data_IF_290108905435
#
_entry.id   IF_290108905435
#
_cell.length_a   1.000
_cell.length_b   1.000
_cell.length_c   1.000
_cell.angle_alpha   90.00
_cell.angle_beta   90.00
_cell.angle_gamma   90.00
#
_symmetry.space_group_name_H-M   'P 1'
#
loop_
_entity.id
_entity.type
_entity.pdbx_description
1 polymer ?
2 non-polymer ?
3 non-polymer ?
4 water ?
#
# COMPACT_ATOMS: atom_id res chain seq x y z
C UNK A 1 17.29 -18.11 -29.98
N UNK A 2 18.09 -17.34 -29.19
CA UNK A 2 17.24 -16.71 -28.17
C UNK A 2 16.99 -15.26 -28.56
N UNK A 3 16.05 -14.64 -27.87
CA UNK A 3 15.66 -13.25 -27.97
C UNK A 3 15.17 -12.65 -26.66
N UNK A 4 15.43 -11.38 -26.40
CA UNK A 4 14.83 -10.71 -25.24
C UNK A 4 13.35 -10.46 -25.48
N UNK A 5 12.54 -11.00 -24.60
CA UNK A 5 11.09 -10.83 -24.63
C UNK A 5 10.63 -9.65 -23.79
N UNK A 6 11.34 -9.40 -22.66
CA UNK A 6 10.99 -8.25 -21.83
C UNK A 6 12.31 -7.87 -21.11
N UNK A 7 12.44 -6.60 -20.77
CA UNK A 7 13.66 -6.21 -20.04
C UNK A 7 13.36 -4.90 -19.31
N UNK A 8 13.81 -4.81 -18.09
CA UNK A 8 13.68 -3.55 -17.35
C UNK A 8 14.81 -3.56 -16.33
N UNK A 9 15.25 -2.35 -16.00
CA UNK A 9 16.42 -2.28 -15.12
C UNK A 9 16.37 -0.90 -14.45
N UNK A 10 17.06 -0.79 -13.30
CA UNK A 10 17.15 0.51 -12.66
C UNK A 10 17.73 0.40 -11.26
N UNK A 11 17.30 1.30 -10.38
CA UNK A 11 17.83 1.41 -9.02
C UNK A 11 16.68 1.19 -8.04
N UNK A 12 16.93 0.29 -7.09
CA UNK A 12 15.99 -0.05 -6.05
C UNK A 12 16.52 0.43 -4.69
N UNK A 13 15.61 0.50 -3.73
CA UNK A 13 15.98 0.78 -2.32
C UNK A 13 16.67 2.12 -2.20
N UNK A 14 16.23 3.13 -2.92
CA UNK A 14 16.79 4.49 -2.80
C UNK A 14 16.03 5.22 -1.69
N UNK A 15 16.70 5.40 -0.55
CA UNK A 15 16.09 6.08 0.59
C UNK A 15 16.24 7.58 0.38
N UNK A 16 15.14 8.27 0.59
CA UNK A 16 15.10 9.71 0.39
C UNK A 16 14.38 10.39 1.53
N UNK A 17 14.98 11.44 2.09
CA UNK A 17 14.38 12.31 3.06
C UNK A 17 14.30 13.74 2.44
N UNK A 18 13.18 14.37 2.75
CA UNK A 18 13.12 15.80 2.36
C UNK A 18 12.50 16.57 3.54
N UNK A 19 13.04 17.77 3.78
CA UNK A 19 12.48 18.66 4.78
C UNK A 19 11.98 19.96 4.12
N UNK A 20 10.85 20.40 4.59
CA UNK A 20 10.35 21.73 4.28
C UNK A 20 10.44 22.57 5.54
N UNK A 21 11.04 23.76 5.42
CA UNK A 21 11.17 24.69 6.53
C UNK A 21 10.39 25.97 6.25
N UNK A 22 9.39 26.26 7.07
CA UNK A 22 8.59 27.49 7.01
C UNK A 22 9.38 28.54 7.83
N UNK A 23 10.01 29.45 7.09
CA UNK A 23 10.85 30.56 7.42
C UNK A 23 10.14 31.57 8.32
N UNK A 24 8.83 31.63 8.14
CA UNK A 24 8.04 32.57 8.93
C UNK A 24 7.62 31.94 10.26
N UNK A 25 7.24 30.66 10.25
CA UNK A 25 6.65 30.12 11.48
C UNK A 25 7.64 29.27 12.25
N UNK A 26 8.70 28.83 11.59
CA UNK A 26 9.68 27.93 12.17
C UNK A 26 9.28 26.46 12.08
N UNK A 27 8.10 26.20 11.58
CA UNK A 27 7.56 24.86 11.47
C UNK A 27 8.27 24.14 10.33
N UNK A 28 8.78 22.95 10.71
CA UNK A 28 9.39 22.11 9.68
C UNK A 28 8.56 20.86 9.45
N UNK A 29 8.57 20.32 8.26
CA UNK A 29 7.77 19.15 7.94
C UNK A 29 8.71 18.20 7.20
N UNK A 30 8.69 16.92 7.55
CA UNK A 30 9.60 15.98 6.93
C UNK A 30 8.81 14.88 6.19
N UNK A 31 9.51 14.41 5.18
CA UNK A 31 9.01 13.33 4.32
C UNK A 31 10.10 12.30 4.19
N UNK A 32 9.78 11.00 4.25
CA UNK A 32 10.79 9.99 4.00
C UNK A 32 10.16 8.85 3.18
N UNK A 33 10.91 8.44 2.20
CA UNK A 33 10.39 7.40 1.30
C UNK A 33 11.52 6.48 0.91
N UNK A 34 11.16 5.33 0.34
CA UNK A 34 12.08 4.46 -0.37
C UNK A 34 11.58 4.32 -1.79
N UNK A 35 12.43 4.54 -2.76
CA UNK A 35 12.06 4.65 -4.15
C UNK A 35 12.76 3.58 -4.99
N UNK A 36 12.01 3.03 -5.94
CA UNK A 36 12.55 2.17 -6.99
C UNK A 36 12.12 2.73 -8.36
N UNK A 37 13.06 2.88 -9.27
CA UNK A 37 12.74 3.26 -10.64
C UNK A 37 13.35 2.20 -11.57
N UNK A 38 12.51 1.60 -12.39
CA UNK A 38 12.91 0.65 -13.43
C UNK A 38 12.49 1.16 -14.82
N UNK A 39 13.43 1.18 -15.74
CA UNK A 39 13.23 1.70 -17.10
C UNK A 39 13.11 0.55 -18.10
N UNK A 40 12.30 0.80 -19.14
CA UNK A 40 12.17 -0.07 -20.30
C UNK A 40 12.38 0.77 -21.58
N UNK A 41 12.80 0.09 -22.64
CA UNK A 41 12.90 0.83 -23.90
C UNK A 41 13.72 0.04 -24.90
N UNK A 42 14.41 0.78 -25.77
CA UNK A 42 15.24 0.09 -26.77
C UNK A 42 16.59 -0.22 -26.18
N UNK A 43 16.59 -1.16 -25.22
CA UNK A 43 17.77 -1.49 -24.48
C UNK A 43 18.28 -2.90 -24.63
N UNK A 44 17.64 -3.65 -25.50
CA UNK A 44 17.89 -5.08 -25.63
C UNK A 44 19.32 -5.33 -26.01
N UNK A 45 19.98 -4.40 -26.75
CA UNK A 45 21.37 -4.67 -27.13
C UNK A 45 22.35 -4.61 -25.98
N UNK A 46 21.92 -4.00 -24.86
CA UNK A 46 22.82 -4.09 -23.71
C UNK A 46 22.89 -5.52 -23.20
N UNK A 47 21.84 -6.30 -23.40
CA UNK A 47 21.79 -7.69 -22.99
C UNK A 47 22.46 -8.64 -24.00
N UNK A 48 22.20 -8.37 -25.28
CA UNK A 48 22.62 -9.33 -26.29
C UNK A 48 23.96 -9.00 -26.93
N UNK A 49 24.42 -7.76 -26.85
CA UNK A 49 25.60 -7.37 -27.61
C UNK A 49 26.57 -6.55 -26.76
N UNK A 50 26.42 -6.54 -25.44
CA UNK A 50 27.29 -5.79 -24.54
C UNK A 50 27.38 -4.34 -24.95
N UNK A 51 26.30 -3.79 -25.46
CA UNK A 51 26.19 -2.42 -25.93
C UNK A 51 25.74 -1.55 -24.77
N UNK A 52 26.70 -1.06 -23.96
CA UNK A 52 26.27 -0.24 -22.83
C UNK A 52 25.86 1.15 -23.18
N UNK A 53 26.00 1.52 -24.48
CA UNK A 53 25.60 2.88 -24.83
C UNK A 53 24.15 3.22 -24.63
N UNK A 54 23.28 2.19 -24.56
CA UNK A 54 21.88 2.39 -24.33
C UNK A 54 21.48 2.43 -22.87
N UNK A 55 22.48 2.20 -22.00
CA UNK A 55 22.20 2.15 -20.57
C UNK A 55 22.37 3.52 -19.91
N UNK A 56 21.25 4.05 -19.41
CA UNK A 56 21.25 5.14 -18.43
C UNK A 56 21.73 4.47 -17.14
N UNK A 57 22.92 4.74 -16.64
CA UNK A 57 23.46 4.02 -15.51
C UNK A 57 22.49 4.07 -14.32
N UNK A 58 22.42 2.97 -13.60
CA UNK A 58 21.51 2.99 -12.44
C UNK A 58 22.01 3.99 -11.43
N UNK A 59 23.32 4.24 -11.37
CA UNK A 59 23.76 5.31 -10.47
C UNK A 59 23.24 6.67 -10.86
N UNK A 60 23.12 6.89 -12.19
CA UNK A 60 22.52 8.12 -12.66
C UNK A 60 21.04 8.22 -12.40
N UNK A 61 20.32 7.09 -12.44
CA UNK A 61 18.91 7.03 -12.02
C UNK A 61 18.83 7.47 -10.58
N UNK A 62 19.72 7.00 -9.73
CA UNK A 62 19.77 7.40 -8.32
C UNK A 62 19.94 8.92 -8.22
N UNK A 63 20.92 9.48 -8.92
CA UNK A 63 21.17 10.92 -8.89
C UNK A 63 19.89 11.66 -9.29
N UNK A 64 19.24 11.15 -10.34
CA UNK A 64 18.04 11.81 -10.84
C UNK A 64 16.93 11.80 -9.82
N UNK A 65 16.78 10.70 -9.03
CA UNK A 65 15.76 10.71 -7.97
C UNK A 65 16.03 11.85 -6.99
N UNK A 66 17.28 11.99 -6.54
CA UNK A 66 17.55 13.07 -5.60
C UNK A 66 17.36 14.44 -6.19
N UNK A 67 17.81 14.65 -7.42
CA UNK A 67 17.64 15.94 -8.09
C UNK A 67 16.18 16.27 -8.28
N UNK A 68 15.34 15.30 -8.63
CA UNK A 68 13.91 15.52 -8.81
C UNK A 68 13.25 15.87 -7.48
N UNK A 69 13.65 15.20 -6.37
CA UNK A 69 13.13 15.54 -5.07
C UNK A 69 13.56 16.95 -4.63
N UNK A 70 14.72 17.37 -5.07
CA UNK A 70 15.20 18.73 -4.73
C UNK A 70 14.34 19.79 -5.46
N UNK A 71 13.96 19.49 -6.67
CA UNK A 71 13.31 20.50 -7.49
C UNK A 71 11.82 20.45 -7.49
N UNK A 72 11.16 19.50 -6.87
CA UNK A 72 9.75 19.25 -6.97
C UNK A 72 9.17 18.80 -5.64
N UNK A 73 7.87 18.96 -5.47
CA UNK A 73 7.29 18.42 -4.24
C UNK A 73 7.39 16.88 -4.26
N UNK A 74 7.62 16.29 -3.10
CA UNK A 74 7.63 14.82 -2.99
C UNK A 74 6.30 14.32 -2.48
N UNK A 75 5.33 15.17 -2.24
CA UNK A 75 3.98 14.84 -1.80
C UNK A 75 2.94 15.51 -2.70
N UNK A 76 1.87 14.82 -3.04
CA UNK A 76 1.56 13.42 -2.72
C UNK A 76 2.48 12.54 -3.56
N UNK A 77 2.71 11.30 -3.11
CA UNK A 77 3.63 10.45 -3.85
C UNK A 77 3.18 10.11 -5.24
N UNK A 78 1.89 10.11 -5.51
CA UNK A 78 1.35 9.93 -6.86
C UNK A 78 1.87 11.00 -7.82
N UNK A 79 2.01 12.20 -7.30
CA UNK A 79 2.54 13.27 -8.18
C UNK A 79 4.04 13.14 -8.37
N UNK A 80 4.76 12.94 -7.25
CA UNK A 80 6.21 12.79 -7.32
C UNK A 80 6.59 11.66 -8.29
N UNK A 81 5.90 10.52 -8.13
CA UNK A 81 6.20 9.42 -9.01
C UNK A 81 5.91 9.70 -10.47
N UNK A 82 4.82 10.47 -10.72
CA UNK A 82 4.51 10.83 -12.10
C UNK A 82 5.53 11.79 -12.67
N UNK A 83 6.00 12.76 -11.90
CA UNK A 83 7.05 13.66 -12.35
C UNK A 83 8.32 12.93 -12.69
N UNK A 84 8.70 12.05 -11.77
CA UNK A 84 9.91 11.25 -11.95
C UNK A 84 9.84 10.37 -13.18
N UNK A 85 8.72 9.64 -13.34
CA UNK A 85 8.62 8.75 -14.48
C UNK A 85 8.59 9.51 -15.81
N UNK A 86 7.86 10.62 -15.77
CA UNK A 86 7.78 11.44 -17.00
C UNK A 86 9.12 11.96 -17.41
N UNK A 87 9.96 12.31 -16.43
CA UNK A 87 11.30 12.77 -16.73
C UNK A 87 12.04 11.78 -17.58
N UNK A 88 12.05 10.50 -17.23
CA UNK A 88 12.88 9.56 -17.97
C UNK A 88 12.39 9.33 -19.39
N UNK A 89 11.07 9.26 -19.55
CA UNK A 89 10.59 8.97 -20.90
C UNK A 89 10.76 10.22 -21.78
N UNK A 90 10.70 11.41 -21.24
CA UNK A 90 10.92 12.61 -22.06
C UNK A 90 12.39 12.88 -22.30
N UNK A 91 13.25 12.65 -21.31
CA UNK A 91 14.67 12.97 -21.42
C UNK A 91 15.36 12.08 -22.43
N UNK A 92 15.05 10.82 -22.47
CA UNK A 92 15.77 9.81 -23.21
C UNK A 92 14.88 9.26 -24.33
N UNK A 93 15.31 9.50 -25.57
CA UNK A 93 14.49 9.11 -26.70
C UNK A 93 14.22 7.64 -26.74
N UNK A 94 15.18 6.82 -26.34
CA UNK A 94 15.03 5.39 -26.42
C UNK A 94 14.41 4.71 -25.18
N UNK A 95 14.07 5.46 -24.17
CA UNK A 95 13.40 4.95 -23.00
C UNK A 95 11.91 5.24 -23.18
N UNK A 96 11.12 4.18 -23.15
CA UNK A 96 9.71 4.25 -23.49
C UNK A 96 8.78 3.97 -22.32
N UNK A 97 9.33 3.48 -21.20
CA UNK A 97 8.47 3.33 -20.02
C UNK A 97 9.33 3.51 -18.76
N UNK A 98 8.71 4.06 -17.72
CA UNK A 98 9.39 4.17 -16.44
C UNK A 98 8.40 3.66 -15.41
N UNK A 99 8.89 2.78 -14.53
CA UNK A 99 8.09 2.18 -13.52
C UNK A 99 8.59 2.64 -12.15
N UNK A 100 7.78 3.40 -11.45
CA UNK A 100 8.20 4.06 -10.21
C UNK A 100 7.43 3.52 -9.03
N UNK A 101 8.11 2.90 -8.07
CA UNK A 101 7.51 2.44 -6.86
C UNK A 101 7.99 3.27 -5.70
N UNK A 102 7.08 3.79 -4.90
CA UNK A 102 7.44 4.61 -3.73
C UNK A 102 6.72 4.08 -2.52
N UNK A 103 7.48 3.89 -1.45
CA UNK A 103 7.01 3.52 -0.15
C UNK A 103 7.20 4.72 0.77
N UNK A 104 6.16 5.25 1.32
CA UNK A 104 6.26 6.39 2.21
C UNK A 104 6.22 5.98 3.68
N UNK A 105 7.19 6.43 4.41
CA UNK A 105 7.37 6.05 5.82
C UNK A 105 6.72 7.08 6.73
N UNK A 106 6.12 6.72 7.84
CA UNK A 106 5.48 7.71 8.70
C UNK A 106 6.43 8.47 9.61
N UNK A 107 6.30 9.80 9.53
CA UNK A 107 6.90 10.74 10.47
C UNK A 107 5.80 11.68 10.93
N UNK A 108 5.19 11.34 12.03
CA UNK A 108 4.07 12.11 12.57
C UNK A 108 4.60 13.13 13.56
N UNK A 109 4.15 14.37 13.40
CA UNK A 109 4.57 15.41 14.34
C UNK A 109 4.26 15.04 15.77
N UNK A 110 5.22 15.24 16.67
CA UNK A 110 5.01 15.01 18.09
C UNK A 110 4.16 16.10 18.74
N UNK A 111 3.39 15.66 19.73
CA UNK A 111 2.63 16.57 20.57
C UNK A 111 3.36 16.58 21.92
N UNK A 112 3.83 17.75 22.27
CA UNK A 112 4.60 17.81 23.54
C UNK A 112 3.80 18.69 24.46
N UNK A 113 3.31 18.13 25.57
CA UNK A 113 2.47 18.95 26.45
C UNK A 113 1.27 19.52 25.68
N UNK A 114 0.62 18.62 24.97
CA UNK A 114 -0.59 18.96 24.25
C UNK A 114 -0.37 19.93 23.12
N UNK A 115 0.87 20.26 22.75
CA UNK A 115 1.02 21.20 21.64
C UNK A 115 1.89 20.67 20.52
N UNK A 116 1.53 20.83 19.26
CA UNK A 116 2.37 20.27 18.19
C UNK A 116 3.77 20.87 18.15
N UNK A 117 4.81 20.03 18.09
CA UNK A 117 6.20 20.50 18.05
C UNK A 117 6.62 20.88 16.64
N UNK A 118 7.32 21.99 16.47
CA UNK A 118 7.70 22.43 15.15
C UNK A 118 8.70 21.60 14.38
N UNK A 119 9.47 20.68 14.92
CA UNK A 119 10.51 19.93 14.24
C UNK A 119 10.82 18.57 14.86
N UNK A 120 9.89 17.97 15.55
CA UNK A 120 10.14 16.65 16.17
C UNK A 120 9.00 15.73 15.78
N UNK A 121 9.34 14.50 15.44
CA UNK A 121 8.49 13.52 14.80
C UNK A 121 8.72 12.12 15.35
N UNK A 122 7.65 11.33 15.27
CA UNK A 122 7.68 9.96 15.75
C UNK A 122 7.16 9.05 14.63
N UNK A 123 7.74 7.85 14.57
CA UNK A 123 7.21 6.88 13.63
C UNK A 123 6.09 6.12 14.34
N UNK A 124 4.86 6.54 14.13
CA UNK A 124 3.72 5.83 14.73
C UNK A 124 3.31 4.74 13.74
N UNK A 125 4.06 3.70 13.77
CA UNK A 125 3.83 2.48 13.06
C UNK A 125 4.47 2.36 11.72
N UNK A 126 4.57 1.09 11.41
CA UNK A 126 5.21 0.62 10.24
C UNK A 126 4.19 0.62 9.09
N UNK A 127 2.96 1.07 9.32
CA UNK A 127 2.03 1.22 8.21
C UNK A 127 2.66 2.13 7.15
N UNK A 128 2.48 1.74 5.90
CA UNK A 128 3.05 2.48 4.79
C UNK A 128 1.93 3.01 3.92
N UNK A 129 2.22 4.06 3.20
CA UNK A 129 1.43 4.58 2.07
C UNK A 129 2.30 4.39 0.84
N UNK A 130 1.82 3.74 -0.20
CA UNK A 130 2.61 3.38 -1.34
C UNK A 130 1.98 3.89 -2.66
N UNK A 131 2.80 3.96 -3.68
CA UNK A 131 2.33 4.13 -5.03
C UNK A 131 3.16 3.30 -5.99
N UNK A 132 2.51 2.83 -7.04
CA UNK A 132 3.13 2.27 -8.22
C UNK A 132 2.68 3.11 -9.41
N UNK A 133 3.60 3.78 -10.04
CA UNK A 133 3.30 4.70 -11.15
C UNK A 133 3.98 4.16 -12.36
N UNK A 134 3.25 3.83 -13.40
CA UNK A 134 3.77 3.33 -14.67
C UNK A 134 3.57 4.42 -15.74
N UNK A 135 4.67 4.99 -16.15
CA UNK A 135 4.65 6.08 -17.16
C UNK A 135 5.09 5.42 -18.45
N UNK A 136 4.16 5.35 -19.41
CA UNK A 136 4.40 4.63 -20.65
C UNK A 136 4.19 5.54 -21.87
N UNK A 137 5.24 5.71 -22.67
CA UNK A 137 5.13 6.62 -23.82
C UNK A 137 3.97 6.17 -24.69
N UNK A 138 3.13 7.15 -25.01
CA UNK A 138 1.99 6.88 -25.88
C UNK A 138 0.83 6.26 -25.15
N UNK A 139 0.97 6.02 -23.84
CA UNK A 139 -0.11 5.35 -23.15
C UNK A 139 -0.42 5.98 -21.78
N UNK A 140 0.10 7.16 -21.50
CA UNK A 140 -0.23 7.92 -20.31
C UNK A 140 0.47 7.39 -19.05
N UNK A 141 -0.23 7.57 -17.97
CA UNK A 141 0.29 7.27 -16.63
C UNK A 141 -0.74 6.50 -15.86
N UNK A 142 -0.34 5.29 -15.47
CA UNK A 142 -1.18 4.38 -14.72
C UNK A 142 -0.72 4.35 -13.24
N UNK A 143 -1.58 4.69 -12.35
CA UNK A 143 -1.25 4.81 -10.93
C UNK A 143 -2.09 3.86 -10.10
N UNK A 144 -1.39 3.07 -9.27
CA UNK A 144 -1.99 2.27 -8.23
C UNK A 144 -1.53 2.83 -6.88
N UNK A 145 -2.40 3.23 -6.00
CA UNK A 145 -2.16 3.78 -4.71
C UNK A 145 -2.48 2.71 -3.63
N UNK A 146 -1.77 2.67 -2.51
CA UNK A 146 -2.13 1.67 -1.53
C UNK A 146 -1.73 2.09 -0.11
N UNK A 147 -2.32 1.38 0.83
CA UNK A 147 -1.85 1.40 2.20
C UNK A 147 -1.52 -0.05 2.53
N UNK A 148 -0.54 -0.28 3.34
CA UNK A 148 -0.11 -1.63 3.74
C UNK A 148 0.44 -1.59 5.14
N UNK A 149 0.43 -2.74 5.79
CA UNK A 149 1.01 -2.83 7.09
C UNK A 149 0.10 -2.25 8.16
N UNK A 150 -1.18 -2.14 7.90
CA UNK A 150 -2.14 -1.60 8.88
C UNK A 150 -2.64 -2.79 9.70
N UNK A 151 -2.18 -3.00 10.89
CA UNK A 151 -2.42 -4.21 11.69
C UNK A 151 -3.52 -3.91 12.68
N UNK A 152 -4.57 -4.72 12.63
CA UNK A 152 -5.76 -4.51 13.45
C UNK A 152 -6.22 -5.81 14.05
N UNK A 153 -7.02 -5.72 15.12
CA UNK A 153 -7.64 -6.84 15.79
C UNK A 153 -9.01 -6.42 16.36
N UNK A 154 -9.96 -7.31 16.22
CA UNK A 154 -11.21 -7.16 16.97
C UNK A 154 -11.39 -8.44 17.75
N UNK A 155 -11.86 -8.25 18.99
CA UNK A 155 -11.92 -9.33 19.97
C UNK A 155 -13.26 -10.08 19.98
N UNK A 156 -14.23 -9.60 19.25
CA UNK A 156 -15.53 -10.25 19.06
C UNK A 156 -16.19 -9.66 17.84
N UNK A 157 -17.43 -10.11 17.48
CA UNK A 157 -18.11 -9.63 16.29
C UNK A 157 -17.36 -9.99 15.00
N UNK A 158 -16.84 -11.20 15.04
CA UNK A 158 -16.45 -11.96 13.86
C UNK A 158 -17.04 -13.36 14.01
N UNK A 159 -17.58 -13.91 12.94
CA UNK A 159 -18.20 -15.20 12.90
C UNK A 159 -17.68 -16.00 11.70
N UNK A 160 -17.81 -17.33 11.74
CA UNK A 160 -17.47 -18.10 10.55
C UNK A 160 -18.15 -19.46 10.67
N UNK A 161 -19.29 -19.51 9.96
CA UNK A 161 -20.12 -20.70 9.93
C UNK A 161 -20.74 -20.83 8.57
N UNK A 162 -21.31 -22.00 8.29
CA UNK A 162 -21.95 -22.19 6.99
C UNK A 162 -21.06 -22.52 5.83
N UNK A 163 -19.76 -22.77 6.09
CA UNK A 163 -18.80 -23.10 5.04
C UNK A 163 -18.94 -24.55 4.62
N UNK A 164 -18.42 -24.95 3.48
CA UNK A 164 -18.50 -26.31 2.96
C UNK A 164 -17.87 -27.31 3.93
N UNK A 165 -18.54 -28.47 4.12
CA UNK A 165 -18.07 -29.48 5.04
C UNK A 165 -18.07 -30.79 4.30
N UNK A 166 -16.97 -31.48 4.25
CA UNK A 166 -16.74 -32.75 3.58
C UNK A 166 -15.66 -33.53 4.35
N UNK A 167 -15.09 -34.54 3.72
CA UNK A 167 -14.17 -35.42 4.42
C UNK A 167 -12.81 -34.79 4.69
N UNK A 168 -12.57 -33.59 4.19
CA UNK A 168 -11.33 -32.85 4.48
C UNK A 168 -11.51 -31.84 5.58
N UNK A 169 -12.69 -31.73 6.14
CA UNK A 169 -13.03 -30.67 7.06
C UNK A 169 -12.98 -31.06 8.50
N UNK A 170 -12.24 -30.34 9.33
CA UNK A 170 -12.25 -30.48 10.76
C UNK A 170 -12.63 -29.22 11.48
N UNK A 171 -12.62 -28.04 10.83
CA UNK A 171 -12.89 -26.80 11.55
C UNK A 171 -14.30 -26.73 12.13
N UNK A 172 -14.46 -26.36 13.37
CA UNK A 172 -15.78 -26.13 13.95
C UNK A 172 -16.36 -24.79 13.53
N UNK A 173 -17.64 -24.79 13.21
CA UNK A 173 -18.33 -23.51 13.06
C UNK A 173 -18.23 -22.67 14.30
N UNK A 174 -18.14 -21.35 14.18
CA UNK A 174 -18.13 -20.46 15.30
C UNK A 174 -19.00 -19.22 15.03
N UNK A 175 -19.60 -18.74 16.11
CA UNK A 175 -20.40 -17.54 16.08
C UNK A 175 -19.77 -16.40 16.85
N UNK A 176 -18.49 -16.63 17.28
CA UNK A 176 -17.82 -15.54 17.97
C UNK A 176 -16.33 -15.89 17.99
N UNK A 177 -15.51 -15.14 17.26
CA UNK A 177 -14.07 -15.40 17.20
C UNK A 177 -13.35 -14.07 17.11
N UNK A 178 -12.05 -14.15 17.40
CA UNK A 178 -11.15 -13.02 17.11
C UNK A 178 -10.88 -12.90 15.62
N UNK A 179 -10.82 -11.67 15.15
CA UNK A 179 -10.38 -11.43 13.78
C UNK A 179 -9.23 -10.43 13.82
N UNK A 180 -8.06 -10.80 13.26
CA UNK A 180 -6.92 -9.91 13.16
C UNK A 180 -6.30 -10.05 11.79
N UNK A 181 -5.87 -8.92 11.25
CA UNK A 181 -5.28 -8.90 9.91
C UNK A 181 -4.29 -7.76 9.78
N UNK A 182 -3.51 -7.83 8.72
CA UNK A 182 -2.64 -6.77 8.27
C UNK A 182 -3.20 -6.27 6.94
N UNK A 183 -3.70 -5.05 6.88
CA UNK A 183 -4.45 -4.64 5.71
C UNK A 183 -3.48 -4.19 4.60
N UNK A 184 -3.64 -4.74 3.41
CA UNK A 184 -3.07 -4.27 2.17
C UNK A 184 -4.23 -3.91 1.23
N UNK A 185 -4.42 -2.63 1.01
CA UNK A 185 -5.55 -2.14 0.20
C UNK A 185 -5.00 -1.26 -0.91
N UNK A 186 -5.42 -1.45 -2.14
CA UNK A 186 -4.95 -0.78 -3.31
C UNK A 186 -6.12 -0.20 -4.10
N UNK A 187 -5.99 1.04 -4.56
CA UNK A 187 -7.02 1.65 -5.41
C UNK A 187 -6.28 2.01 -6.69
N UNK A 188 -6.87 1.65 -7.82
CA UNK A 188 -6.34 1.84 -9.12
C UNK A 188 -7.07 3.01 -9.81
N UNK A 189 -6.35 4.07 -10.16
CA UNK A 189 -6.93 5.24 -10.82
C UNK A 189 -7.17 4.96 -12.27
N UNK A 190 -8.20 5.64 -12.80
CA UNK A 190 -8.35 5.81 -14.23
C UNK A 190 -7.03 6.24 -14.84
N UNK A 191 -6.78 5.74 -16.05
CA UNK A 191 -5.58 6.14 -16.75
C UNK A 191 -5.56 7.66 -16.88
N UNK A 192 -4.45 8.30 -16.64
CA UNK A 192 -4.22 9.71 -16.88
C UNK A 192 -3.46 9.87 -18.15
N UNK A 193 -3.80 10.96 -18.89
CA UNK A 193 -3.14 11.09 -20.19
C UNK A 193 -1.71 11.56 -20.13
N UNK A 194 -1.27 12.10 -19.00
CA UNK A 194 0.06 12.62 -18.80
C UNK A 194 0.13 13.41 -17.50
N UNK A 195 1.23 14.10 -17.34
CA UNK A 195 1.47 14.81 -16.07
C UNK A 195 0.46 15.91 -15.83
N UNK A 196 0.03 16.61 -16.89
CA UNK A 196 -0.98 17.66 -16.65
C UNK A 196 -2.24 17.13 -16.01
N UNK A 197 -2.72 16.00 -16.53
CA UNK A 197 -3.92 15.43 -15.93
C UNK A 197 -3.66 14.96 -14.49
N UNK A 198 -2.49 14.38 -14.23
CA UNK A 198 -2.23 14.02 -12.81
C UNK A 198 -2.28 15.25 -11.91
N UNK A 199 -1.61 16.33 -12.38
CA UNK A 199 -1.63 17.57 -11.61
C UNK A 199 -3.03 18.10 -11.38
N UNK A 200 -3.90 17.93 -12.36
CA UNK A 200 -5.26 18.47 -12.23
C UNK A 200 -6.05 17.84 -11.10
N UNK A 201 -5.60 16.65 -10.64
CA UNK A 201 -6.29 15.89 -9.62
C UNK A 201 -5.55 15.81 -8.29
N UNK A 202 -4.47 16.53 -8.10
CA UNK A 202 -3.59 16.43 -6.96
C UNK A 202 -4.33 16.38 -5.63
N UNK A 203 -5.31 17.20 -5.31
CA UNK A 203 -6.00 17.11 -4.01
C UNK A 203 -6.68 15.77 -3.76
N UNK A 204 -7.13 15.10 -4.82
CA UNK A 204 -7.82 13.82 -4.65
C UNK A 204 -6.89 12.71 -4.14
N UNK A 205 -5.58 12.83 -4.34
CA UNK A 205 -4.71 11.70 -3.89
C UNK A 205 -4.71 11.60 -2.37
N UNK A 206 -4.36 12.61 -1.59
CA UNK A 206 -4.43 12.53 -0.14
C UNK A 206 -5.83 12.30 0.37
N UNK A 207 -6.85 12.88 -0.27
CA UNK A 207 -8.21 12.68 0.23
C UNK A 207 -8.68 11.24 0.05
N UNK A 208 -8.29 10.59 -1.04
CA UNK A 208 -8.72 9.22 -1.28
C UNK A 208 -7.94 8.27 -0.39
N UNK A 209 -6.68 8.57 -0.12
CA UNK A 209 -5.95 7.73 0.85
C UNK A 209 -6.67 7.82 2.19
N UNK A 210 -7.03 9.02 2.62
CA UNK A 210 -7.74 9.18 3.88
C UNK A 210 -9.07 8.46 3.85
N UNK A 211 -9.79 8.55 2.75
CA UNK A 211 -11.07 7.83 2.73
C UNK A 211 -10.88 6.34 2.87
N UNK A 212 -9.93 5.80 2.11
CA UNK A 212 -9.69 4.36 2.15
C UNK A 212 -9.34 3.90 3.54
N UNK A 213 -8.46 4.63 4.19
CA UNK A 213 -8.05 4.31 5.54
C UNK A 213 -9.26 4.36 6.50
N UNK A 214 -10.05 5.45 6.39
CA UNK A 214 -11.22 5.63 7.26
C UNK A 214 -12.24 4.52 7.08
N UNK A 215 -12.50 4.20 5.81
CA UNK A 215 -13.49 3.19 5.48
C UNK A 215 -13.02 1.83 5.94
N UNK A 216 -11.72 1.55 5.72
CA UNK A 216 -11.19 0.29 6.20
C UNK A 216 -11.42 0.14 7.69
N UNK A 217 -11.03 1.12 8.48
CA UNK A 217 -11.04 0.99 9.92
C UNK A 217 -12.48 0.90 10.46
N UNK A 218 -13.34 1.75 9.92
CA UNK A 218 -14.72 1.77 10.40
C UNK A 218 -15.46 0.53 10.01
N UNK A 219 -15.30 0.02 8.81
CA UNK A 219 -15.95 -1.22 8.38
C UNK A 219 -15.43 -2.38 9.19
N UNK A 220 -14.13 -2.44 9.44
CA UNK A 220 -13.58 -3.52 10.25
C UNK A 220 -14.18 -3.45 11.66
N UNK A 221 -14.24 -2.29 12.25
CA UNK A 221 -14.72 -2.12 13.62
C UNK A 221 -16.22 -2.38 13.73
N UNK A 222 -17.04 -2.04 12.74
CA UNK A 222 -18.50 -2.07 12.90
C UNK A 222 -19.15 -3.26 12.24
N UNK A 223 -18.57 -3.91 11.25
CA UNK A 223 -19.20 -5.05 10.60
C UNK A 223 -19.14 -6.23 11.55
N UNK A 224 -20.27 -6.83 11.86
CA UNK A 224 -20.28 -8.12 12.54
C UNK A 224 -20.03 -9.14 11.44
N UNK A 225 -18.77 -9.47 11.28
CA UNK A 225 -18.25 -10.09 10.07
C UNK A 225 -18.68 -11.52 9.87
N UNK A 226 -19.27 -11.81 8.71
CA UNK A 226 -19.66 -13.14 8.33
C UNK A 226 -18.52 -14.00 7.82
N UNK A 227 -17.45 -13.28 7.38
CA UNK A 227 -16.27 -13.84 6.78
C UNK A 227 -15.38 -12.65 6.40
N UNK A 228 -14.09 -12.93 6.23
CA UNK A 228 -13.18 -11.89 5.73
C UNK A 228 -13.62 -11.44 4.35
N UNK A 229 -14.01 -12.37 3.51
CA UNK A 229 -14.53 -12.07 2.17
C UNK A 229 -15.62 -11.03 2.17
N UNK A 230 -16.66 -11.10 2.99
CA UNK A 230 -17.81 -10.28 3.02
C UNK A 230 -17.43 -8.94 3.60
N UNK A 231 -16.55 -8.92 4.61
CA UNK A 231 -16.17 -7.63 5.18
C UNK A 231 -15.34 -6.81 4.22
N UNK A 232 -14.40 -7.48 3.54
CA UNK A 232 -13.52 -6.67 2.67
C UNK A 232 -14.29 -6.14 1.47
N UNK A 233 -15.29 -6.88 0.97
CA UNK A 233 -16.10 -6.43 -0.15
C UNK A 233 -16.83 -5.17 0.25
N UNK A 234 -17.34 -5.07 1.47
CA UNK A 234 -18.01 -3.87 1.96
C UNK A 234 -17.08 -2.68 1.95
N UNK A 235 -15.82 -2.94 2.30
CA UNK A 235 -14.86 -1.84 2.28
C UNK A 235 -14.67 -1.31 0.87
N UNK A 236 -14.43 -2.21 -0.07
CA UNK A 236 -14.17 -1.86 -1.44
C UNK A 236 -15.39 -1.19 -2.06
N UNK A 237 -16.60 -1.69 -1.79
CA UNK A 237 -17.73 -0.99 -2.41
C UNK A 237 -17.81 0.47 -1.95
N UNK A 238 -17.53 0.74 -0.69
CA UNK A 238 -17.70 2.13 -0.26
C UNK A 238 -16.63 2.99 -0.86
N UNK A 239 -15.40 2.49 -0.96
CA UNK A 239 -14.36 3.36 -1.54
C UNK A 239 -14.69 3.71 -2.97
N UNK A 240 -15.18 2.74 -3.75
CA UNK A 240 -15.60 3.03 -5.11
C UNK A 240 -16.74 4.04 -5.15
N UNK A 241 -17.63 3.98 -4.17
CA UNK A 241 -18.77 4.91 -4.19
C UNK A 241 -18.32 6.32 -3.91
N UNK A 242 -17.20 6.48 -3.20
CA UNK A 242 -16.76 7.81 -2.78
C UNK A 242 -15.71 8.47 -3.65
N UNK A 243 -15.11 7.78 -4.62
CA UNK A 243 -14.18 8.39 -5.55
C UNK A 243 -14.37 7.84 -6.92
N UNK A 244 -15.03 8.61 -7.79
CA UNK A 244 -15.37 8.04 -9.08
C UNK A 244 -14.18 7.94 -10.04
N UNK A 245 -13.02 8.53 -9.72
CA UNK A 245 -11.83 8.38 -10.56
C UNK A 245 -11.03 7.11 -10.30
N UNK A 246 -11.46 6.34 -9.30
CA UNK A 246 -10.98 4.98 -9.09
C UNK A 246 -11.71 3.96 -9.91
N UNK A 247 -11.02 3.10 -10.63
CA UNK A 247 -11.67 2.05 -11.41
C UNK A 247 -11.83 0.73 -10.65
N UNK A 248 -10.84 0.35 -9.85
CA UNK A 248 -10.91 -0.84 -9.03
C UNK A 248 -10.26 -0.64 -7.66
N UNK A 249 -10.67 -1.52 -6.77
CA UNK A 249 -10.11 -1.57 -5.41
C UNK A 249 -9.71 -3.03 -5.17
N UNK A 250 -8.52 -3.25 -4.66
CA UNK A 250 -8.03 -4.60 -4.38
C UNK A 250 -7.76 -4.69 -2.87
N UNK A 251 -8.16 -5.75 -2.22
CA UNK A 251 -7.71 -6.03 -0.86
C UNK A 251 -6.99 -7.36 -0.84
N UNK A 252 -5.97 -7.43 -0.02
CA UNK A 252 -5.26 -8.67 0.29
C UNK A 252 -5.13 -8.73 1.80
N UNK A 253 -5.79 -9.71 2.40
CA UNK A 253 -5.93 -9.73 3.86
C UNK A 253 -5.54 -11.10 4.39
N UNK A 254 -4.51 -11.19 5.20
CA UNK A 254 -4.31 -12.44 5.93
C UNK A 254 -5.29 -12.61 7.09
N UNK A 255 -5.66 -13.83 7.40
CA UNK A 255 -6.42 -14.09 8.66
C UNK A 255 -5.38 -14.62 9.65
N UNK A 256 -4.97 -13.78 10.59
CA UNK A 256 -3.93 -14.16 11.55
C UNK A 256 -4.64 -14.84 12.73
N UNK A 257 -4.57 -16.15 12.78
CA UNK A 257 -5.40 -16.89 13.72
C UNK A 257 -4.98 -16.79 15.17
N UNK A 258 -5.95 -16.72 16.05
CA UNK A 258 -5.83 -16.77 17.50
C UNK A 258 -6.57 -18.00 18.00
N UNK A 259 -5.84 -19.01 18.45
CA UNK A 259 -6.48 -20.27 18.78
C UNK A 259 -6.89 -20.27 20.24
N UNK A 260 -8.10 -20.81 20.50
CA UNK A 260 -8.49 -21.11 21.87
C UNK A 260 -7.54 -22.13 22.46
N UNK A 261 -7.39 -22.10 23.77
CA UNK A 261 -6.59 -23.07 24.51
C UNK A 261 -7.46 -23.79 25.54
N UNK A 262 -7.65 -25.07 25.32
CA UNK A 262 -8.39 -25.94 26.24
C UNK A 262 -7.52 -26.25 27.44
N UNK A 263 -7.93 -25.77 28.61
CA UNK A 263 -7.19 -25.93 29.84
C UNK A 263 -7.98 -26.84 30.79
N UNK A 264 -9.03 -27.47 30.29
CA UNK A 264 -9.88 -28.26 31.19
C UNK A 264 -9.14 -29.45 31.77
N UNK A 265 -8.08 -29.96 31.19
CA UNK A 265 -7.22 -31.01 31.74
C UNK A 265 -6.58 -30.56 33.02
N UNK A 266 -6.49 -29.25 33.32
CA UNK A 266 -5.89 -28.68 34.51
C UNK A 266 -6.92 -28.11 35.45
N UNK A 267 -7.19 -28.92 36.49
CA UNK A 267 -8.11 -28.53 37.53
C UNK A 267 -9.48 -28.10 37.00
N UNK A 268 -9.94 -28.68 35.90
CA UNK A 268 -11.19 -28.29 35.27
C UNK A 268 -11.31 -26.86 34.86
N UNK A 269 -10.17 -26.23 34.51
CA UNK A 269 -10.19 -24.85 34.08
C UNK A 269 -10.98 -24.68 32.79
N UNK A 270 -11.86 -23.69 32.76
CA UNK A 270 -12.73 -23.41 31.64
C UNK A 270 -12.25 -22.16 30.86
N UNK A 271 -11.76 -22.46 29.68
CA UNK A 271 -11.14 -21.43 28.85
C UNK A 271 -11.57 -21.55 27.41
N UNK A 272 -12.70 -22.16 27.13
CA UNK A 272 -13.22 -22.27 25.78
C UNK A 272 -14.62 -21.68 25.67
N UNK A 273 -14.99 -21.45 24.40
CA UNK A 273 -16.33 -20.89 24.17
C UNK A 273 -16.53 -19.59 24.90
N UNK A 274 -17.63 -19.47 25.64
CA UNK A 274 -17.93 -18.24 26.33
C UNK A 274 -16.94 -17.94 27.44
N UNK A 275 -16.20 -18.94 27.88
CA UNK A 275 -15.23 -18.75 28.94
C UNK A 275 -13.84 -18.44 28.35
N UNK A 276 -13.72 -18.29 27.04
CA UNK A 276 -12.38 -18.14 26.42
C UNK A 276 -11.80 -16.77 26.76
N UNK A 277 -10.66 -16.79 27.46
CA UNK A 277 -10.00 -15.58 27.87
C UNK A 277 -8.54 -15.52 27.37
N UNK A 278 -7.87 -16.66 27.42
CA UNK A 278 -6.44 -16.72 27.04
C UNK A 278 -6.36 -17.51 25.75
N UNK A 279 -5.66 -16.93 24.76
CA UNK A 279 -5.53 -17.50 23.42
C UNK A 279 -4.05 -17.59 23.05
N UNK A 280 -3.84 -18.47 22.07
CA UNK A 280 -2.48 -18.57 21.50
C UNK A 280 -2.48 -18.01 20.10
N UNK A 281 -1.89 -16.83 19.91
CA UNK A 281 -1.72 -16.29 18.55
C UNK A 281 -0.85 -17.23 17.74
N UNK A 282 -1.22 -17.56 16.51
CA UNK A 282 -0.51 -18.46 15.62
C UNK A 282 0.33 -17.64 14.62
N UNK A 283 1.62 -17.89 14.55
CA UNK A 283 2.44 -17.19 13.59
C UNK A 283 2.23 -17.68 12.18
N UNK A 284 1.95 -18.96 12.02
CA UNK A 284 1.65 -19.59 10.74
C UNK A 284 0.95 -20.89 11.01
N UNK A 285 0.22 -21.44 10.04
CA UNK A 285 -0.13 -20.80 8.78
C UNK A 285 -1.17 -19.71 8.98
N UNK A 286 -1.59 -19.09 7.90
CA UNK A 286 -2.61 -18.05 7.94
C UNK A 286 -3.48 -18.15 6.72
N UNK A 287 -4.79 -17.88 6.90
CA UNK A 287 -5.64 -17.65 5.74
C UNK A 287 -5.15 -16.44 4.98
N UNK A 288 -5.39 -16.46 3.68
CA UNK A 288 -5.07 -15.33 2.80
C UNK A 288 -6.25 -15.14 1.85
N UNK A 289 -6.85 -13.98 1.92
CA UNK A 289 -8.08 -13.68 1.18
C UNK A 289 -7.88 -12.46 0.34
N UNK A 290 -8.20 -12.57 -0.95
CA UNK A 290 -8.00 -11.50 -1.89
C UNK A 290 -9.25 -11.27 -2.75
N UNK A 291 -9.39 -10.00 -3.16
CA UNK A 291 -10.43 -9.74 -4.17
C UNK A 291 -10.10 -8.39 -4.79
N UNK A 292 -10.58 -8.21 -6.01
CA UNK A 292 -10.53 -7.02 -6.84
C UNK A 292 -11.99 -6.70 -7.20
N UNK A 293 -12.39 -5.52 -6.81
CA UNK A 293 -13.77 -5.09 -7.01
C UNK A 293 -13.77 -3.91 -7.95
N UNK A 294 -14.69 -3.91 -8.91
CA UNK A 294 -14.80 -2.85 -9.88
C UNK A 294 -16.26 -2.50 -9.99
N UNK A 295 -16.51 -1.67 -10.99
CA UNK A 295 -17.85 -1.10 -11.10
C UNK A 295 -18.75 -2.03 -11.91
N UNK A 296 -19.97 -2.23 -11.46
CA UNK A 296 -20.94 -2.97 -12.27
C UNK A 296 -21.37 -2.11 -13.47
X LIG B 1 -11.89 -20.19 5.45
X LIG B 1 -12.11 -19.18 4.94
X LIG B 1 -12.32 -18.07 4.35
X LIG C 1 -8.97 -18.12 6.96
X LIG C 1 -9.61 -17.11 6.78
X LIG C 1 -10.33 -16.17 6.48
X LIG D 1 -7.90 -11.84 -6.59
X LIG D 1 -7.69 -12.70 -7.42
X LIG D 1 -7.71 -13.55 -8.34
X LIG E 1 11.50 8.38 -24.52
#
# INVERSE_FOLDING_TARGET
XSAVKAARYGKDNVRVYKVHKDEKTGVQTVYEMTVCVLLEGEIETSYTKADNSVIVATDSIKNTIYITAKQNPVTPPELFGSILGTHFIEKYNHIHAAHVNIVCHRWTRMDIDGKPHPHSFIRDSEEKRNVQVDVVEGKGIDIKSSLSGLTVLKSTNSQFWGFLRDEYTTLKETWDRILSTDVDATWQWKNFSGLQEVRSHVPKFDATWATAREVTLKTFAEDNSASVQATMYKMAEQILARQQLIETVEYSLPNKHYFEIDLSWHKGLQNTGKNAEVFAPQSDPNGLIKCTVGRSSLKSKL
AZI N1 N2 N3
AZI N1 N2 N3
AZI N1 N2 N3
NA NA
#
